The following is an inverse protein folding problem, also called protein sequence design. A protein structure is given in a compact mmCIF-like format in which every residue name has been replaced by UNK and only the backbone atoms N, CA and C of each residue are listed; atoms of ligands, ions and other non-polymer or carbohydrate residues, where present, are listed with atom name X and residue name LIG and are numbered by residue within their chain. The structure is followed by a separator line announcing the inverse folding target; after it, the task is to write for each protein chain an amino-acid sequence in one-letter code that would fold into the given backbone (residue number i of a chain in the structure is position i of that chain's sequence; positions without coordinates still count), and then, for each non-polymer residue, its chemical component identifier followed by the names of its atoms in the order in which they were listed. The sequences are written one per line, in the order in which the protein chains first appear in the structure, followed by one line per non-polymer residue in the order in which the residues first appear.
data_IF_910559829779
#
_entry.id   IF_910559829779
#
_cell.length_a   1.000
_cell.length_b   1.000
_cell.length_c   1.000
_cell.angle_alpha   90.00
_cell.angle_beta   90.00
_cell.angle_gamma   90.00
#
_symmetry.space_group_name_H-M   'P 1'
#
loop_
_entity.id
_entity.type
_entity.pdbx_description
1 polymer ?
#
# COMPACT_ATOMS: atom_id res chain seq x y z
N UNK A 1 -8.56 -11.79 21.80
CA UNK A 1 -7.08 -10.99 22.03
C UNK A 1 -5.94 -11.84 21.04
N UNK A 2 -6.18 -12.77 21.07
CA UNK A 2 -4.56 -13.51 20.31
C UNK A 2 -4.39 -12.99 18.89
N UNK A 3 -5.97 -13.13 18.32
CA UNK A 3 -6.53 -12.86 16.51
C UNK A 3 -6.16 -11.71 16.71
N UNK A 4 -6.73 -10.40 17.22
CA UNK A 4 -6.09 -9.47 17.18
C UNK A 4 -4.46 -9.40 16.75
N UNK A 5 -4.17 -9.51 17.84
CA UNK A 5 -2.71 -9.49 18.05
C UNK A 5 -1.86 -10.09 16.43
N UNK A 6 -2.36 -11.30 16.31
CA UNK A 6 -1.99 -11.47 14.97
C UNK A 6 -2.31 -11.04 13.87
N UNK A 7 -3.88 -10.63 13.40
CA UNK A 7 -4.18 -9.68 12.71
C UNK A 7 -2.87 -8.15 12.41
N UNK A 8 -2.71 -8.02 13.41
CA UNK A 8 -1.94 -6.42 13.28
C UNK A 8 -0.42 -6.94 12.86
N UNK A 9 0.32 -8.35 13.76
CA UNK A 9 1.59 -8.15 12.90
C UNK A 9 1.61 -8.89 11.62
N UNK A 10 0.47 -9.51 11.40
CA UNK A 10 0.79 -9.87 9.85
C UNK A 10 0.67 -8.69 8.69
N UNK A 11 -0.07 -7.69 9.14
CA UNK A 11 -0.71 -6.10 8.43
C UNK A 11 0.79 -5.38 8.66
N UNK A 12 1.65 -5.70 9.75
CA UNK A 12 2.35 -4.63 10.19
C UNK A 12 4.09 -5.57 9.29
N UNK A 13 4.06 -6.91 9.16
CA UNK A 13 5.13 -7.14 8.16
C UNK A 13 4.48 -6.71 6.91
N UNK A 14 3.40 -7.12 6.54
CA UNK A 14 3.06 -6.60 5.20
C UNK A 14 3.33 -4.98 4.75
N UNK A 15 3.23 -4.25 5.28
CA UNK A 15 3.34 -2.75 5.65
C UNK A 15 4.85 -2.37 5.44
N UNK A 16 5.64 -3.20 6.24
CA UNK A 16 7.71 -3.46 6.36
C UNK A 16 7.84 -3.49 4.97
N UNK A 17 7.31 -4.79 4.36
CA UNK A 17 7.98 -5.46 3.10
C UNK A 17 7.10 -5.41 1.66
N UNK A 18 6.01 -4.86 1.88
CA UNK A 18 5.19 -4.67 0.43
C UNK A 18 5.68 -3.08 0.25
N UNK A 19 7.15 -2.76 -0.75
CA UNK A 19 7.25 -1.79 -0.80
C UNK A 19 7.10 -2.04 -2.51
N UNK A 20 6.63 -0.65 -3.22
CA UNK A 20 6.16 -0.29 -4.54
C UNK A 20 4.25 -0.40 -4.48
N UNK A 21 4.20 -0.04 -4.19
CA UNK A 21 2.16 0.56 -3.84
C UNK A 21 1.50 -0.34 -3.29
N UNK A 22 0.00 -0.63 -3.84
CA UNK A 22 -0.75 -1.12 -3.37
C UNK A 22 -0.96 -2.95 -3.61
N UNK A 23 -0.56 -3.25 -4.73
CA UNK A 23 -0.72 -4.47 -5.53
C UNK A 23 0.72 -5.18 -4.53
N UNK A 24 1.52 -4.83 -4.44
CA UNK A 24 2.90 -5.40 -3.50
C UNK A 24 2.22 -5.75 -2.08
N UNK A 25 1.00 -5.61 -1.71
CA UNK A 25 0.05 -6.04 -0.59
C UNK A 25 -0.06 -7.56 -0.87
N UNK A 26 -0.39 -7.68 -2.58
CA UNK A 26 -1.24 -9.11 -2.98
C UNK A 26 -0.34 -10.55 -2.42
N UNK A 27 1.31 -10.26 -2.89
CA UNK A 27 1.45 -11.66 -1.45
C UNK A 27 1.39 -12.33 -0.45
N UNK A 28 1.17 -10.70 0.22
CA UNK A 28 0.74 -11.18 1.78
C UNK A 28 -0.44 -11.69 2.04
N UNK A 29 -1.20 -11.02 1.45
CA UNK A 29 -2.91 -11.21 1.12
C UNK A 29 -3.18 -12.94 1.27
N UNK A 30 -1.98 -13.36 -0.17
CA UNK A 30 -2.06 -15.27 -0.75
C UNK A 30 -1.57 -15.42 0.56
N UNK A 31 -1.13 -15.32 0.83
CA UNK A 31 0.30 -16.28 2.04
C UNK A 31 -0.89 -16.10 3.48
N UNK A 32 -1.71 -14.97 3.59
CA UNK A 32 -2.67 -15.26 4.65
C UNK A 32 -3.75 -15.98 4.24
N UNK A 33 -4.41 -15.89 2.94
CA UNK A 33 -5.29 -16.96 2.49
C UNK A 33 -5.13 -18.47 2.87
N UNK A 34 -3.74 -18.84 2.68
CA UNK A 34 -3.24 -20.07 2.78
C UNK A 34 -3.24 -20.70 4.60
N UNK A 35 -3.33 -19.56 5.21
CA UNK A 35 -2.66 -19.51 6.71
C UNK A 35 -3.79 -19.38 7.43
N UNK A 36 -5.03 -18.72 7.35
CA UNK A 36 -5.79 -18.22 8.41
C UNK A 36 -6.80 -18.32 7.46
N UNK A 37 -8.06 -19.08 8.26
CA UNK A 37 -9.48 -19.01 7.89
C UNK A 37 -10.55 -17.80 7.76
N UNK A 38 -9.90 -16.48 7.11
CA UNK A 38 -10.31 -15.17 7.41
C UNK A 38 -10.61 -14.77 6.55
N UNK A 39 -10.66 -15.14 5.02
CA UNK A 39 -11.04 -15.25 3.62
C UNK A 39 -10.44 -15.99 2.75
N UNK A 40 -11.50 -16.05 1.50
CA UNK A 40 -11.28 -17.18 0.60
C UNK A 40 -10.28 -16.58 -0.51
N UNK A 41 -9.91 -17.04 -1.72
CA UNK A 41 -9.38 -16.87 -2.58
C UNK A 41 -9.93 -15.92 -3.18
N UNK A 42 -11.44 -16.62 -3.94
CA UNK A 42 -12.18 -15.78 -4.40
C UNK A 42 -12.50 -14.25 -3.46
N UNK A 43 -12.80 -14.09 -2.84
CA UNK A 43 -12.78 -12.94 -1.63
C UNK A 43 -11.83 -12.32 -2.07
N UNK A 44 -10.77 -12.68 -1.81
CA UNK A 44 -9.65 -11.77 -2.31
C UNK A 44 -9.48 -11.34 -3.87
N UNK A 45 -9.73 -11.70 -5.29
CA UNK A 45 -9.98 -11.22 -6.01
C UNK A 45 -10.97 -10.35 -6.23
N UNK A 46 -12.79 -10.54 -5.36
CA UNK A 46 -13.25 -9.12 -4.99
C UNK A 46 -12.97 -8.57 -4.30
N UNK A 47 -11.80 -8.78 -3.30
CA UNK A 47 -10.86 -7.53 -2.18
C UNK A 47 -10.36 -6.53 -3.45
N UNK A 48 -9.78 -6.89 -4.25
CA UNK A 48 -9.46 -6.40 -5.47
C UNK A 48 -9.90 -5.15 -6.17
N UNK A 49 -10.93 -6.13 -6.78
CA UNK A 49 -12.03 -5.27 -7.38
C UNK A 49 -12.53 -3.74 -6.85
N UNK A 50 -12.75 -4.52 -5.60
CA UNK A 50 -13.69 -3.15 -4.58
C UNK A 50 -12.25 -2.05 -4.23
N UNK A 51 -11.15 -2.44 -4.22
CA UNK A 51 -9.93 -1.41 -3.19
C UNK A 51 -9.88 -0.68 -4.86
N UNK A 52 -9.97 -1.34 -6.12
CA UNK A 52 -9.45 -0.52 -6.97
C UNK A 52 -10.74 0.54 -7.83
N UNK A 53 -12.12 0.34 -7.12
CA UNK A 53 -13.01 1.02 -7.19
C UNK A 53 -13.34 2.33 -6.37
N UNK A 54 -12.75 1.92 -5.17
CA UNK A 54 -12.72 2.94 -4.10
C UNK A 54 -11.79 4.13 -3.90
N UNK A 55 -11.90 5.46 -3.67
CA UNK A 55 -11.11 6.26 -3.55
C UNK A 55 -9.73 5.95 -2.53
N UNK A 56 -8.64 5.80 -2.66
CA UNK A 56 -7.54 5.93 -1.57
C UNK A 56 -6.11 5.06 -2.22
N UNK A 57 -5.33 4.54 -0.88
CA UNK A 57 -4.15 3.89 -1.32
C UNK A 57 -4.79 2.30 -1.25
N UNK A 58 -5.20 1.70 -2.46
CA UNK A 58 -5.50 0.28 -2.81
C UNK A 58 -5.00 -0.94 -1.48
N UNK A 59 -3.67 -0.86 -1.02
CA UNK A 59 -3.15 -1.61 0.39
C UNK A 59 -3.72 -1.02 1.33
N UNK A 60 -4.08 -0.23 1.76
CA UNK A 60 -5.44 0.72 3.09
C UNK A 60 -6.56 -0.19 2.64
N UNK A 61 -7.05 0.25 1.57
CA UNK A 61 -8.40 -0.36 1.00
C UNK A 61 -8.59 -2.08 1.51
N UNK A 62 -7.77 -2.79 0.92
CA UNK A 62 -7.64 -3.61 1.33
C UNK A 62 -7.24 -4.70 2.39
N UNK A 63 -6.27 -3.80 3.48
CA UNK A 63 -6.04 -3.95 4.78
C UNK A 63 -7.24 -4.42 5.69
N UNK A 64 -8.56 -2.44 5.51
CA UNK A 64 -9.18 -2.33 5.90
C UNK A 64 -10.72 -3.48 5.74
N UNK A 65 -10.71 -4.01 4.68
CA UNK A 65 -11.74 -5.19 4.00
C UNK A 65 -11.27 -6.64 4.89
N UNK A 66 -9.78 -6.89 4.66
CA UNK A 66 -9.16 -8.06 5.25
C UNK A 66 -9.62 -8.38 6.88
N UNK A 67 -9.24 -6.85 7.26
CA UNK A 67 -9.14 -6.74 8.94
C UNK A 67 -10.34 -7.06 9.03
N UNK A 68 -11.92 -6.20 8.60
CA UNK A 68 -13.41 -6.47 8.70
C UNK A 68 -13.47 -8.37 8.79
N UNK A 69 -13.10 -9.01 7.80
CA UNK A 69 -13.40 -10.02 7.37
C UNK A 69 -12.74 -10.93 8.91
N UNK A 70 -11.60 -10.68 9.08
CA UNK A 70 -11.34 -11.38 9.93
C UNK A 70 -11.98 -11.39 11.45
N UNK A 71 -11.99 -10.17 11.88
CA UNK A 71 -12.60 -9.57 12.68
C UNK A 71 -13.74 -8.66 13.19
N UNK A 72 -14.28 -8.08 12.64
CA UNK A 72 -15.17 -6.96 12.29
C UNK A 72 -14.79 -5.43 12.56
N UNK A 73 -15.15 -4.99 12.91
CA UNK A 73 -15.26 -3.46 12.87
C UNK A 73 -13.66 -2.67 13.32
N UNK A 74 -13.92 -4.21 14.51
CA UNK A 74 -12.00 -3.84 15.11
C UNK A 74 -11.09 -4.51 14.61
N UNK A 75 -11.63 -5.56 14.20
CA UNK A 75 -10.57 -6.01 13.11
C UNK A 75 -10.18 -4.67 11.92
N UNK A 76 -11.11 -4.47 11.38
CA UNK A 76 -10.86 -3.40 9.90
C UNK A 76 -9.75 -2.30 10.75
N UNK A 77 -9.75 -1.98 11.99
CA UNK A 77 -9.39 -1.06 12.38
C UNK A 77 -7.84 -1.18 12.76
N UNK A 78 -8.11 -2.76 13.37
CA UNK A 78 -6.49 -2.84 14.11
C UNK A 78 -5.76 -3.29 12.45
N UNK A 79 -6.01 -4.10 11.57
CA UNK A 79 -5.50 -4.60 10.43
C UNK A 79 -4.89 -2.77 9.45
N UNK A 80 -5.87 -1.76 9.60
CA UNK A 80 -4.97 -0.84 8.82
C UNK A 80 -4.39 0.05 9.67
N UNK A 81 -4.44 -0.03 10.75
CA UNK A 81 -3.72 0.57 11.82
C UNK A 81 -1.66 -0.51 11.81
N UNK A 82 -2.06 -1.76 12.06
CA UNK A 82 -1.17 -2.60 11.34
C UNK A 82 -0.63 -2.32 10.24
N UNK A 83 -0.91 -1.95 8.96
CA UNK A 83 -0.14 -1.57 7.74
C UNK A 83 0.30 -0.28 8.00
N UNK A 84 -0.33 0.38 8.58
CA UNK A 84 -0.01 2.10 8.27
C UNK A 84 1.31 2.52 9.42
N UNK A 85 1.53 1.82 10.36
CA UNK A 85 2.09 1.91 11.37
C UNK A 85 3.40 1.89 10.83
N UNK A 86 4.33 0.88 10.58
CA UNK A 86 5.18 0.71 10.11
C UNK A 86 5.82 1.95 8.80
N UNK A 87 4.98 2.23 8.01
CA UNK A 87 5.41 3.44 6.69
C UNK A 87 5.21 5.09 7.73
N UNK A 88 4.24 5.05 8.77
CA UNK A 88 4.63 6.30 10.18
C UNK A 88 6.17 6.41 10.67
N UNK A 89 6.54 5.26 10.82
CA UNK A 89 7.77 5.02 11.93
C UNK A 89 8.78 5.05 10.80
N UNK A 90 8.84 5.30 9.65
CA UNK A 90 10.29 4.96 8.61
C UNK A 90 9.76 6.46 8.01
N UNK A 91 8.95 7.07 7.71
CA UNK A 91 8.60 8.34 7.41
C UNK A 91 9.12 9.60 8.66
N UNK A 92 8.91 9.04 9.82
CA UNK A 92 9.61 10.50 10.65
C UNK A 92 10.75 10.11 11.28
N UNK A 93 11.46 9.02 10.90
CA UNK A 93 13.16 8.11 10.44
C UNK A 93 13.49 8.83 9.65
N UNK A 94 13.01 9.21 8.23
CA UNK A 94 13.49 9.01 7.05
C UNK A 94 13.51 11.34 7.36
N UNK A 95 12.30 11.74 7.80
CA UNK A 95 12.26 13.12 7.73
C UNK A 95 13.12 13.74 8.60
N UNK A 96 13.09 12.94 9.57
CA UNK A 96 14.64 13.53 10.63
C UNK A 96 16.58 13.61 9.76
N UNK A 97 16.60 12.22 9.27
CA UNK A 97 17.60 12.53 8.45
C UNK A 97 17.82 13.22 7.06
N UNK A 98 16.42 13.46 6.20
CA UNK A 98 16.42 14.32 5.95
C UNK A 98 16.64 15.81 5.63
N UNK A 99 16.19 16.50 7.33
CA UNK A 99 15.53 18.02 8.17
C UNK A 99 17.32 17.69 8.10
N UNK A 100 18.33 17.10 8.49
CA UNK A 100 19.94 17.00 8.69
C UNK A 100 20.66 17.28 7.00
N UNK A 101 19.97 16.62 6.29
CA UNK A 101 20.62 16.85 5.19
C UNK A 101 19.98 17.85 3.70
N UNK A 102 19.08 18.43 3.99
CA UNK A 102 18.24 19.20 3.08
C UNK A 102 19.24 20.11 2.81
N UNK A 103 20.15 20.88 3.40
CA UNK A 103 21.06 21.70 2.93
C UNK A 103 22.33 21.05 1.88
N UNK A 104 22.15 20.06 1.97
CA UNK A 104 23.37 19.06 1.04
C UNK A 104 23.06 19.66 -0.63
N UNK A 105 24.31 19.58 -1.41
CA UNK A 105 23.80 19.87 -3.00
C UNK A 105 22.96 18.27 -3.56
N UNK A 106 23.75 17.52 -3.01
CA UNK A 106 23.22 15.91 -3.52
C UNK A 106 21.57 15.93 -3.31
N UNK A 107 21.47 16.52 -1.98
CA UNK A 107 19.95 15.64 -2.17
C UNK A 107 19.17 16.86 -2.76
N UNK A 108 19.24 18.02 -2.80
CA UNK A 108 18.56 18.95 -3.38
C UNK A 108 18.90 18.48 -5.29
N UNK A 109 19.96 18.22 -5.72
CA UNK A 109 20.09 17.42 -6.86
C UNK A 109 19.44 16.71 -7.38
N UNK A 110 19.07 15.73 -6.43
CA UNK A 110 18.56 14.36 -6.43
C UNK A 110 16.65 14.71 -6.75
N UNK A 111 16.40 15.67 -5.78
CA UNK A 111 15.13 16.19 -5.95
C UNK A 111 14.90 16.76 -7.34
N UNK A 112 15.55 17.84 -7.58
CA UNK A 112 15.53 18.35 -9.15
C UNK A 112 15.66 17.74 -10.21
N UNK A 113 16.09 16.53 -9.87
CA UNK A 113 16.08 15.49 -11.26
C UNK A 113 14.35 14.73 -10.50
N UNK A 114 14.43 14.14 -9.50
CA UNK A 114 13.26 13.09 -9.80
C UNK A 114 11.89 14.02 -10.01
N UNK A 115 11.83 15.33 -9.60
CA UNK A 115 10.53 15.98 -10.06
C UNK A 115 10.17 16.47 -11.56
N UNK A 116 10.79 16.47 -12.40
CA UNK A 116 10.40 16.18 -13.50
C UNK A 116 10.36 14.97 -14.37
N UNK A 117 11.22 13.51 -13.60
CA UNK A 117 11.18 12.47 -14.08
C UNK A 117 9.49 11.70 -13.51
N UNK A 118 9.38 12.42 -12.16
CA UNK A 118 8.27 11.89 -11.63
C UNK A 118 6.92 11.63 -12.50
N UNK A 119 6.92 13.67 -13.13
CA UNK A 119 6.05 14.03 -14.11
C UNK A 119 5.76 13.38 -15.67
N UNK A 120 7.19 13.35 -15.36
CA UNK A 120 7.42 12.76 -17.11
C UNK A 120 6.51 11.20 -16.73
N UNK A 121 6.78 10.36 -16.31
CA UNK A 121 6.36 8.99 -16.31
C UNK A 121 4.85 9.35 -15.77
N UNK A 122 4.33 9.79 -14.61
CA UNK A 122 2.78 10.13 -14.87
C UNK A 122 2.05 10.49 -15.98
N UNK A 123 2.46 11.35 -16.94
CA UNK A 123 2.24 12.07 -18.18
C UNK A 123 2.31 11.05 -19.22
N UNK A 124 3.43 10.29 -19.25
CA UNK A 124 3.86 8.88 -20.11
C UNK A 124 2.56 7.92 -20.04
N UNK A 125 2.14 7.58 -19.09
CA UNK A 125 1.51 6.09 -18.30
C UNK A 125 -0.61 7.19 -18.35
N UNK A 126 -0.33 8.18 -18.55
CA UNK A 126 -1.75 9.10 -19.05
C UNK A 126 -1.98 8.80 -20.63
N UNK A 127 -0.79 9.22 -21.47
CA UNK A 127 -0.48 9.05 -22.73
C UNK A 127 -0.99 7.55 -23.11
N UNK A 128 -0.69 6.76 -22.44
CA UNK A 128 -0.74 4.86 -23.11
C UNK A 128 -2.37 4.81 -22.97
N UNK A 129 -2.97 5.22 -21.49
CA UNK A 129 -4.50 4.70 -21.21
C UNK A 129 -5.15 5.80 -21.83
N UNK A 130 -4.99 7.22 -22.51
CA UNK A 130 -5.61 8.06 -23.41
C UNK A 130 -5.22 7.13 -24.76
N UNK A 131 -4.66 6.60 -25.10
CA UNK A 131 -4.42 5.77 -26.94
C UNK A 131 -5.08 4.65 -26.57
N UNK A 132 -4.96 3.61 -25.44
CA UNK A 132 -5.64 2.30 -25.70
C UNK A 132 -7.29 3.23 -25.56
N UNK A 133 -7.93 4.10 -24.88
CA UNK A 133 -9.42 3.94 -24.45
C UNK A 133 -9.38 4.90 -25.76
N UNK A 134 -8.96 5.41 -26.36
CA UNK A 134 -9.41 6.19 -27.95
C UNK A 134 -9.52 4.96 -29.23
N UNK A 135 -8.28 4.08 -29.36
CA UNK A 135 -8.41 3.77 -30.46
C UNK A 135 -8.18 1.73 -30.18
N UNK A 136 -8.62 1.65 -28.81
CA UNK A 136 -9.36 0.08 -29.06
C UNK A 136 -7.81 -0.40 -29.43
N UNK A 137 -6.30 -0.14 -29.19
CA UNK A 137 -5.07 -0.98 -29.61
C UNK A 137 -4.93 -1.62 -28.22
#
# INVERSE_FOLDING_TARGET
MLKYMIVFLEFFKAGIFAVGGGLATLPFLKAMVGKYPWFTAAELTNMIAISESTPGPMGVNMATFAGFKAGGVLGAIIATAGLVCPSILIIIGVSKILEKFKNSKLVKNAFYALRPASAGLIIGAMFDVFLMSLFHI
#
